data_IF_931139747809
#
_entry.id   IF_931139747809
#
_cell.length_a   1.000
_cell.length_b   1.000
_cell.length_c   1.000
_cell.angle_alpha   90.00
_cell.angle_beta   90.00
_cell.angle_gamma   90.00
#
_symmetry.space_group_name_H-M   'P 1'
#
loop_
_entity.id
_entity.type
_entity.pdbx_description
1 polymer ?
#
# COMPACT_ATOMS: atom_id res chain seq x y z
N UNK A 1 38.20 -7.91 -8.02
CA UNK A 1 36.96 -9.28 -7.58
C UNK A 1 35.88 -7.98 -6.98
N UNK A 2 34.95 -7.34 -7.13
CA UNK A 2 34.63 -6.47 -6.03
C UNK A 2 33.23 -7.34 -5.58
N UNK A 3 32.64 -7.10 -4.02
CA UNK A 3 32.03 -8.16 -3.29
C UNK A 3 31.16 -8.02 -3.92
N UNK A 4 30.17 -9.00 -4.19
CA UNK A 4 28.68 -8.90 -4.44
C UNK A 4 27.95 -8.34 -3.20
N UNK A 5 26.92 -7.72 -3.01
CA UNK A 5 26.06 -7.65 -1.65
C UNK A 5 25.39 -8.82 -1.32
N UNK A 6 24.81 -9.01 -0.14
CA UNK A 6 24.35 -10.40 0.14
C UNK A 6 23.06 -10.17 -0.04
N UNK A 7 22.84 -11.40 -0.81
CA UNK A 7 21.39 -11.96 -1.05
C UNK A 7 20.62 -12.15 0.27
N UNK A 8 20.53 -11.02 1.18
CA UNK A 8 19.53 -11.00 1.76
C UNK A 8 17.98 -11.38 1.56
N UNK A 9 17.42 -12.60 2.05
CA UNK A 9 16.26 -12.91 1.91
C UNK A 9 14.75 -11.67 2.03
N UNK A 10 14.90 -11.54 0.88
CA UNK A 10 13.71 -10.28 0.45
C UNK A 10 12.56 -10.95 0.29
N UNK A 11 11.78 -10.38 1.20
CA UNK A 11 10.36 -10.83 1.39
C UNK A 11 9.76 -9.96 0.21
N UNK A 12 9.51 -11.14 -0.46
CA UNK A 12 9.27 -10.80 -2.13
C UNK A 12 8.19 -9.63 -2.13
N UNK A 13 8.67 -8.22 -2.50
CA UNK A 13 7.47 -7.19 -2.87
C UNK A 13 6.68 -8.08 -4.41
N UNK A 14 5.81 -7.54 -4.38
CA UNK A 14 4.97 -8.21 -5.63
C UNK A 14 4.84 -7.14 -6.54
N UNK A 15 5.20 -6.24 -6.12
CA UNK A 15 5.95 -4.96 -7.29
C UNK A 15 6.25 -3.71 -6.95
N UNK A 16 6.81 -3.20 -7.50
CA UNK A 16 8.37 -1.54 -7.26
C UNK A 16 6.93 -0.76 -6.53
N UNK A 17 7.69 -0.08 -4.99
CA UNK A 17 7.16 0.85 -4.52
C UNK A 17 7.88 1.75 -4.74
N UNK A 18 7.34 2.97 -5.09
CA UNK A 18 8.18 4.29 -5.35
C UNK A 18 8.23 5.13 -4.52
N UNK A 19 7.51 6.13 -4.23
CA UNK A 19 7.31 6.84 -2.90
C UNK A 19 6.41 6.81 -2.23
N UNK A 20 6.39 6.84 -1.03
CA UNK A 20 5.69 6.82 -0.02
C UNK A 20 4.82 8.46 -0.01
N UNK A 21 3.57 8.36 -0.16
CA UNK A 21 2.80 9.38 0.26
C UNK A 21 2.03 9.89 1.20
N UNK A 22 1.62 10.30 2.18
CA UNK A 22 0.81 10.21 3.32
C UNK A 22 -0.45 11.49 2.95
N UNK A 23 -1.44 11.33 2.92
CA UNK A 23 -2.64 12.42 3.36
C UNK A 23 -2.37 13.36 4.66
N UNK A 24 -2.69 14.50 4.80
CA UNK A 24 -2.77 14.96 5.88
C UNK A 24 -3.11 15.30 6.91
N UNK A 25 -4.80 14.07 6.70
CA UNK A 25 -5.14 13.60 7.98
C UNK A 25 -4.38 11.95 8.13
N UNK A 26 -3.87 11.16 7.32
CA UNK A 26 -3.00 10.42 7.91
C UNK A 26 -1.50 10.47 8.61
N UNK A 27 -1.17 11.47 8.37
CA UNK A 27 -0.11 12.26 8.81
C UNK A 27 -0.40 12.99 10.37
N UNK A 28 -1.72 13.61 10.40
CA UNK A 28 -2.06 13.69 11.53
C UNK A 28 -1.92 12.91 12.74
N UNK A 29 -3.14 11.71 12.08
CA UNK A 29 -3.24 10.27 13.09
C UNK A 29 -2.08 9.68 13.43
N UNK A 30 -0.60 10.07 12.79
CA UNK A 30 0.40 9.04 12.70
C UNK A 30 1.02 10.21 13.74
N UNK A 31 1.07 11.28 13.63
CA UNK A 31 1.47 12.51 14.88
C UNK A 31 0.95 12.57 16.53
N UNK A 32 -0.54 11.89 16.16
CA UNK A 32 -1.04 11.99 17.66
C UNK A 32 -1.43 10.76 18.01
N UNK A 33 -0.25 9.48 17.10
CA UNK A 33 -0.10 8.07 17.95
C UNK A 33 -1.50 7.30 17.94
N UNK A 34 -2.06 7.48 16.96
CA UNK A 34 -3.34 6.84 16.65
C UNK A 34 -3.58 5.77 15.58
N UNK A 35 -2.53 5.85 14.79
CA UNK A 35 -2.31 5.02 13.71
C UNK A 35 -0.80 4.60 13.47
N UNK A 36 -0.50 3.49 13.21
CA UNK A 36 0.89 2.95 12.27
C UNK A 36 0.82 2.70 10.97
N UNK A 37 0.49 3.50 10.28
CA UNK A 37 0.31 3.09 8.21
C UNK A 37 1.10 1.35 7.53
N UNK A 38 2.04 1.51 8.48
CA UNK A 38 3.13 0.62 8.06
C UNK A 38 2.85 -1.08 7.85
N UNK A 39 1.81 -1.23 8.86
CA UNK A 39 1.72 -2.84 8.63
C UNK A 39 0.90 -2.86 7.31
N UNK A 40 0.09 -2.08 7.53
CA UNK A 40 -1.07 -2.04 6.10
C UNK A 40 -0.32 -1.87 4.89
N UNK A 41 0.59 -0.68 4.78
CA UNK A 41 1.27 -0.61 3.81
C UNK A 41 1.94 -2.23 3.06
N UNK A 42 2.46 -2.71 4.38
CA UNK A 42 3.27 -3.87 4.06
C UNK A 42 2.34 -5.29 3.64
N UNK A 43 1.23 -5.02 3.87
CA UNK A 43 0.09 -6.19 3.37
C UNK A 43 -0.04 -5.54 1.65
N UNK A 44 -0.53 -4.09 1.53
CA UNK A 44 -0.49 -4.35 0.16
C UNK A 44 0.90 -4.21 -1.06
N UNK A 45 1.90 -4.29 0.15
CA UNK A 45 3.29 -4.72 -0.77
C UNK A 45 3.37 -6.09 -1.05
N UNK A 46 1.84 -6.98 -0.42
CA UNK A 46 2.37 -8.14 -0.52
C UNK A 46 1.30 -9.09 -1.11
N UNK A 47 0.19 -7.82 -2.11
CA UNK A 47 -1.17 -7.99 -2.38
C UNK A 47 -1.96 -8.66 -1.76
N UNK A 48 -2.28 -8.10 -0.27
CA UNK A 48 -3.26 -8.53 0.65
C UNK A 48 -4.09 -6.88 0.20
N UNK A 49 -4.94 -7.44 -0.57
CA UNK A 49 -5.93 -5.86 -0.61
C UNK A 49 -6.58 -5.31 0.32
N UNK A 50 -6.89 -6.51 1.66
CA UNK A 50 -7.65 -5.80 2.52
C UNK A 50 -8.95 -6.07 2.38
N UNK A 51 -9.83 -4.87 2.98
CA UNK A 51 -11.52 -5.05 2.74
C UNK A 51 -11.99 -4.03 1.49
N UNK A 52 -11.97 -5.27 0.25
CA UNK A 52 -12.15 -4.58 -0.80
C UNK A 52 -13.43 -5.74 -1.47
N UNK A 53 -13.99 -5.48 -2.64
CA UNK A 53 -14.86 -6.09 -3.22
C UNK A 53 -13.93 -7.43 -3.83
N UNK A 54 -14.83 -8.28 -4.16
CA UNK A 54 -13.87 -9.48 -5.26
C UNK A 54 -13.75 -8.85 -6.47
N UNK A 55 -14.40 -8.26 -7.21
CA UNK A 55 -14.31 -7.43 -8.18
C UNK A 55 -13.01 -6.54 -8.08
N UNK A 56 -12.84 -5.97 -7.29
CA UNK A 56 -11.38 -4.70 -7.42
C UNK A 56 -10.05 -6.08 -6.86
N UNK A 57 -10.49 -7.05 -6.08
CA UNK A 57 -9.27 -8.04 -5.88
C UNK A 57 -8.75 -8.37 -7.16
N UNK A 58 -9.94 -8.80 -8.25
CA UNK A 58 -9.78 -9.37 -9.46
C UNK A 58 -8.56 -8.57 -10.23
N UNK A 59 -9.62 -7.37 -10.21
CA UNK A 59 -8.73 -6.11 -10.84
C UNK A 59 -7.36 -5.79 -10.95
N UNK A 60 -7.05 -5.41 -9.34
CA UNK A 60 -5.61 -5.51 -8.89
C UNK A 60 -4.54 -6.56 -9.46
N UNK A 61 -4.92 -7.87 -9.33
CA UNK A 61 -4.92 -8.76 -9.80
C UNK A 61 -4.32 -9.20 -11.29
N UNK A 62 -5.08 -8.16 -11.96
CA UNK A 62 -4.74 -8.13 -13.70
C UNK A 62 -3.93 -6.89 -13.50
N UNK A 63 -4.42 -5.40 -12.57
CA UNK A 63 -3.30 -4.76 -12.99
C UNK A 63 -1.70 -5.03 -12.42
N UNK A 64 -1.75 -6.20 -11.63
CA UNK A 64 -0.53 -6.46 -11.07
C UNK A 64 0.21 -7.07 -12.77
N UNK A 65 0.02 -7.22 -13.66
CA UNK A 65 0.37 -8.35 -15.18
C UNK A 65 0.05 -6.65 -16.30
N UNK A 66 -1.18 -6.49 -16.12
CA UNK A 66 -0.84 -4.89 -16.84
C UNK A 66 -1.01 -3.83 -16.90
N UNK A 67 0.10 -3.79 -15.69
CA UNK A 67 0.68 -2.24 -15.19
C UNK A 67 -0.61 -0.81 -14.90
N UNK A 68 -1.47 -1.56 -14.43
CA UNK A 68 -2.51 -0.61 -14.13
C UNK A 68 -2.66 -0.35 -12.45
N UNK A 69 -3.57 1.16 -12.21
CA UNK A 69 -3.11 1.64 -10.78
C UNK A 69 -3.44 0.13 -9.77
N UNK A 70 -2.93 0.24 -8.46
CA UNK A 70 -3.53 -0.91 -7.76
C UNK A 70 -3.92 0.04 -6.22
N UNK A 71 -4.57 -0.94 -5.85
CA UNK A 71 -5.43 0.17 -4.56
C UNK A 71 -5.82 -0.93 -3.55
N UNK A 72 -6.06 -0.87 -2.30
CA UNK A 72 -6.28 -1.56 -0.70
C UNK A 72 -7.05 -0.32 0.15
N UNK A 73 -7.76 -1.32 0.51
CA UNK A 73 -8.99 -0.58 1.81
C UNK A 73 -8.41 -1.65 3.08
N UNK A 74 -8.40 -0.87 4.17
CA UNK A 74 -8.28 -1.40 5.92
C UNK A 74 -8.85 -0.71 6.55
N UNK A 75 -9.68 -1.50 6.91
CA UNK A 75 -10.19 -0.68 8.50
C UNK A 75 -9.39 -1.05 9.51
N UNK A 76 -9.11 -0.03 10.12
CA UNK A 76 -8.11 0.10 11.19
C UNK A 76 -9.26 -0.18 12.68
N UNK A 77 -9.70 0.90 12.67
CA UNK A 77 -10.85 0.19 13.67
C UNK A 77 -12.05 1.12 13.41
N UNK A 78 -13.45 1.15 14.14
CA UNK A 78 -14.88 1.03 13.72
C UNK A 78 -14.83 2.69 12.94
N UNK A 79 -14.05 3.57 13.44
CA UNK A 79 -14.06 4.88 13.04
C UNK A 79 -12.96 5.73 11.82
N UNK A 80 -11.71 4.49 11.88
CA UNK A 80 -10.33 4.97 10.71
C UNK A 80 -10.58 3.87 10.27
N UNK A 81 -10.69 4.13 9.03
CA UNK A 81 -10.03 3.21 7.75
C UNK A 81 -9.27 3.85 6.66
N UNK A 82 -8.33 3.31 6.07
CA UNK A 82 -7.58 3.62 5.55
C UNK A 82 -7.41 2.83 3.95
N UNK A 83 -7.22 4.12 2.81
CA UNK A 83 -6.81 3.64 1.54
C UNK A 83 -5.29 3.54 1.32
N UNK A 84 -4.65 2.66 0.75
CA UNK A 84 -3.22 2.44 -0.07
C UNK A 84 -3.65 2.27 -1.51
N UNK A 85 -3.28 3.42 -2.25
CA UNK A 85 -2.92 3.03 -4.06
C UNK A 85 -1.91 3.51 -4.41
N UNK A 86 -1.46 2.49 -5.10
CA UNK A 86 -0.18 2.59 -5.83
C UNK A 86 -0.91 2.77 -7.37
N UNK A 87 0.68 4.05 -7.83
CA UNK A 87 0.04 4.58 -9.08
C UNK A 87 0.67 3.63 -10.09
N UNK A 88 0.18 4.07 -11.54
CA UNK A 88 0.02 2.53 -12.81
C UNK A 88 2.02 2.28 -13.22
N UNK A 89 2.76 3.39 -13.01
CA UNK A 89 3.75 3.23 -13.75
C UNK A 89 4.35 2.92 -12.08
N UNK A 90 3.78 2.74 -10.73
CA UNK A 90 4.95 2.27 -9.53
C UNK A 90 5.27 3.53 -8.84
N UNK A 91 5.61 4.94 -9.56
CA UNK A 91 6.42 5.83 -9.15
C UNK A 91 5.76 6.15 -7.82
N UNK A 92 4.97 6.51 -7.28
CA UNK A 92 4.08 6.47 -5.92
C UNK A 92 3.10 5.75 -5.44
N UNK A 93 3.01 5.59 -4.30
CA UNK A 93 2.53 5.08 -3.37
C UNK A 93 1.32 5.75 -2.41
N UNK A 94 -0.21 6.33 -2.24
CA UNK A 94 -0.33 6.86 -1.67
C UNK A 94 -1.08 6.62 -0.53
N UNK A 95 -1.11 6.77 0.84
CA UNK A 95 -1.48 6.41 1.77
C UNK A 95 -2.48 7.54 2.18
N UNK A 96 -3.71 7.16 2.51
CA UNK A 96 -5.13 8.54 2.75
C UNK A 96 -5.87 7.58 3.21
N UNK A 97 -7.19 8.71 4.55
CA UNK A 97 -7.65 8.29 5.00
C UNK A 97 -8.82 7.93 3.90
N UNK A 98 -9.73 6.76 4.72
CA UNK A 98 -11.11 6.77 3.48
C UNK A 98 -11.89 7.51 3.28
N UNK A 99 -11.92 8.07 4.12
CA UNK A 99 -12.47 10.02 4.45
C UNK A 99 -12.45 10.84 3.63
N UNK A 100 -11.09 11.03 3.45
CA UNK A 100 -9.82 12.24 2.63
C UNK A 100 -10.29 11.47 1.05
N UNK A 101 -10.54 9.98 0.90
CA UNK A 101 -10.95 9.71 -0.67
C UNK A 101 -11.94 10.07 -1.72
#
# INVERSE_FOLDING_TARGET
>A
MAPQPPTGNRRSLLFAIGALIFSPGIDRVMREGRLDPLPYFQRHSRGDWGDITDTQWQANNAALQSGDRLESSYTVHRELSICIFTEADRSATHIVLTSER
#
